data_IF_224892002673
#
_entry.id   IF_224892002673
#
_cell.length_a   1.000
_cell.length_b   1.000
_cell.length_c   1.000
_cell.angle_alpha   90.00
_cell.angle_beta   90.00
_cell.angle_gamma   90.00
#
_symmetry.space_group_name_H-M   'P 1'
#
loop_
_entity.id
_entity.type
_entity.pdbx_description
1 polymer ?
#
# COMPACT_ATOMS: atom_id res chain seq x y z
N UNK A 1 -6.95 13.44 9.51
CA UNK A 1 -7.29 14.80 8.38
C UNK A 1 -7.55 14.79 7.32
N UNK A 2 -8.54 15.05 6.05
CA UNK A 2 -8.89 14.32 5.05
C UNK A 2 -8.37 15.52 4.06
N UNK A 3 -7.50 15.03 3.19
CA UNK A 3 -7.07 16.28 2.12
C UNK A 3 -7.51 15.73 0.77
N UNK A 4 -7.59 16.99 0.15
CA UNK A 4 -8.08 17.13 -1.74
C UNK A 4 -7.52 18.46 -1.92
N UNK A 5 -7.46 17.66 -3.10
CA UNK A 5 -6.42 19.19 -3.90
C UNK A 5 -7.32 19.81 -5.39
N UNK A 6 -7.14 21.03 -5.99
CA UNK A 6 -7.76 21.62 -6.65
C UNK A 6 -7.84 21.10 -8.21
N UNK A 7 -6.40 20.56 -7.83
CA UNK A 7 -5.76 20.00 -9.77
C UNK A 7 -5.51 18.69 -9.50
N UNK A 8 -5.75 17.73 -10.50
CA UNK A 8 -5.43 16.48 -10.95
C UNK A 8 -3.76 15.90 -11.22
N UNK A 9 -2.85 17.46 -11.60
CA UNK A 9 -1.28 17.10 -11.58
C UNK A 9 -0.98 16.11 -10.99
N UNK A 10 0.54 14.91 -11.90
CA UNK A 10 0.78 14.22 -11.21
C UNK A 10 -0.08 12.70 -10.41
N UNK A 11 -1.27 13.15 -10.37
CA UNK A 11 -2.11 12.16 -10.40
C UNK A 11 -2.45 11.16 -9.01
N UNK A 12 -1.96 9.75 -8.79
CA UNK A 12 -1.09 9.33 -7.75
C UNK A 12 -0.40 10.47 -6.91
N UNK A 13 0.97 10.24 -7.67
CA UNK A 13 2.17 10.53 -6.69
C UNK A 13 1.98 12.32 -6.69
N UNK A 14 1.28 12.91 -7.20
CA UNK A 14 1.07 14.43 -6.44
C UNK A 14 0.06 14.14 -5.61
N UNK A 15 -1.07 13.40 -5.41
CA UNK A 15 -2.01 13.52 -4.24
C UNK A 15 -0.78 12.50 -2.68
N UNK A 16 -0.50 12.16 -2.84
CA UNK A 16 1.17 11.91 -1.70
C UNK A 16 2.07 12.92 -1.42
N UNK A 17 2.55 13.30 -2.99
CA UNK A 17 3.42 14.33 -2.41
C UNK A 17 2.43 15.67 -1.20
N UNK A 18 1.48 16.13 -1.84
CA UNK A 18 0.72 16.83 -0.85
C UNK A 18 0.09 16.62 0.31
N UNK A 19 -0.49 15.14 0.77
CA UNK A 19 -0.73 14.57 1.81
C UNK A 19 1.06 14.50 3.03
N UNK A 20 2.06 14.27 2.15
CA UNK A 20 3.21 14.30 2.54
C UNK A 20 3.51 15.88 3.39
N UNK A 21 3.10 16.57 3.05
CA UNK A 21 3.59 18.31 3.82
C UNK A 21 2.92 18.15 5.08
N UNK A 22 1.91 17.56 5.58
CA UNK A 22 0.92 17.21 6.74
C UNK A 22 1.61 16.04 7.36
N UNK A 23 1.84 14.58 6.96
CA UNK A 23 2.48 13.74 8.10
C UNK A 23 3.80 14.04 8.50
N UNK A 24 3.59 13.64 9.67
CA UNK A 24 4.27 13.82 10.70
C UNK A 24 5.33 12.88 10.99
N UNK A 25 5.04 11.76 11.06
CA UNK A 25 5.57 10.19 11.05
C UNK A 25 6.71 10.17 10.63
N UNK A 26 7.98 9.49 11.04
CA UNK A 26 8.63 8.89 10.81
C UNK A 26 9.17 8.27 10.04
N UNK A 27 7.71 6.95 9.34
CA UNK A 27 7.70 6.31 8.38
C UNK A 27 6.56 6.68 7.94
N UNK A 28 6.22 6.42 6.22
CA UNK A 28 5.05 6.65 5.63
C UNK A 28 4.65 4.70 5.12
N UNK A 29 3.62 4.82 5.64
CA UNK A 29 2.92 3.46 4.97
C UNK A 29 1.91 3.52 3.57
N UNK A 30 2.32 3.26 3.08
CA UNK A 30 0.85 3.32 1.63
C UNK A 30 0.06 2.17 1.63
N UNK A 31 -1.09 2.41 1.30
CA UNK A 31 -1.93 1.33 0.84
C UNK A 31 -2.97 2.72 -0.32
N UNK A 32 -3.38 1.00 -1.17
CA UNK A 32 -4.48 1.90 -2.31
C UNK A 32 -5.80 1.51 -1.80
N UNK A 33 -6.42 1.91 -2.17
CA UNK A 33 -7.82 2.03 -1.10
C UNK A 33 -8.22 0.56 -1.44
N UNK A 34 -8.10 -0.23 -2.62
CA UNK A 34 -8.93 -1.24 -2.00
C UNK A 34 -7.70 -2.63 -1.54
N UNK A 35 -6.52 -1.95 -0.69
CA UNK A 35 -6.05 -2.84 0.20
C UNK A 35 -6.28 -2.66 1.66
N UNK A 36 -6.68 -4.09 2.30
CA UNK A 36 -6.81 -4.78 3.73
C UNK A 36 -5.42 -5.10 4.34
N UNK A 37 -4.55 -3.87 5.07
CA UNK A 37 -3.57 -4.49 5.73
C UNK A 37 -4.23 -5.29 7.00
N UNK A 38 -3.42 -6.68 7.39
CA UNK A 38 -3.55 -7.44 8.65
C UNK A 38 -3.10 -6.11 10.06
N UNK A 39 -4.17 -6.48 11.16
CA UNK A 39 -3.86 -5.85 11.94
C UNK A 39 -2.51 -5.77 12.84
N UNK A 40 -1.84 -6.72 12.49
CA UNK A 40 -0.61 -6.65 13.08
C UNK A 40 0.70 -6.14 11.66
N UNK A 41 0.55 -5.82 10.83
CA UNK A 41 1.21 -5.52 9.18
C UNK A 41 2.04 -4.44 9.98
N UNK A 42 2.06 -3.35 10.60
CA UNK A 42 3.30 -2.43 10.94
C UNK A 42 4.24 -3.55 12.32
N UNK A 43 3.64 -3.79 12.69
CA UNK A 43 4.78 -5.05 13.84
C UNK A 43 5.72 -5.70 12.82
N UNK A 44 4.99 -6.32 11.89
CA UNK A 44 5.74 -7.28 10.64
C UNK A 44 6.37 -6.13 10.06
N UNK A 45 6.00 -5.15 9.99
CA UNK A 45 6.98 -4.31 8.60
C UNK A 45 8.02 -3.55 8.93
N UNK A 46 8.13 -2.43 10.27
CA UNK A 46 8.79 -1.70 10.99
C UNK A 46 9.94 -2.19 11.59
N UNK A 47 10.52 -3.51 12.03
CA UNK A 47 11.39 -4.23 12.67
C UNK A 47 12.34 -4.26 11.27
N UNK A 48 12.26 -4.15 10.17
CA UNK A 48 13.13 -4.04 8.89
C UNK A 48 14.12 -3.03 8.85
N UNK A 49 12.95 -1.80 8.97
CA UNK A 49 14.17 -0.49 8.89
C UNK A 49 14.78 -0.38 10.31
N UNK A 50 15.55 -1.63 11.21
CA UNK A 50 16.55 -1.28 11.70
C UNK A 50 17.84 -1.50 11.18
N UNK A 51 17.74 -1.55 9.78
CA UNK A 51 18.91 -1.55 9.06
C UNK A 51 18.85 -0.29 8.40
N UNK A 52 19.54 0.60 8.34
CA UNK A 52 19.65 2.11 8.58
C UNK A 52 19.96 2.03 6.49
N UNK A 53 20.35 1.29 6.15
CA UNK A 53 20.60 0.91 4.33
C UNK A 53 19.49 0.36 3.97
N UNK A 54 18.22 0.22 4.32
CA UNK A 54 16.74 -0.08 3.86
C UNK A 54 16.02 1.63 3.96
N UNK A 55 15.81 1.45 2.66
CA UNK A 55 15.20 2.91 2.13
C UNK A 55 13.42 2.51 2.24
N UNK A 56 12.74 1.28 1.76
CA UNK A 56 12.07 0.33 1.64
C UNK A 56 11.49 -0.86 1.95
N UNK A 57 10.03 -1.25 2.45
CA UNK A 57 9.45 -2.39 2.91
C UNK A 57 8.38 -2.73 2.14
N UNK A 58 8.60 -3.66 0.92
CA UNK A 58 7.77 -3.96 0.37
C UNK A 58 7.08 -5.45 0.41
N UNK A 59 5.33 -5.55 0.60
CA UNK A 59 4.63 -6.45 1.35
C UNK A 59 4.25 -7.30 0.04
N UNK A 60 4.32 -8.77 0.00
CA UNK A 60 3.22 -9.25 -1.26
C UNK A 60 2.19 -9.06 -1.34
N UNK A 61 1.47 -8.34 -2.05
CA UNK A 61 -0.12 -8.42 -2.73
C UNK A 61 -1.00 -9.99 -2.60
N UNK A 62 -2.02 -9.49 -2.15
CA UNK A 62 -3.06 -11.07 -1.60
C UNK A 62 -4.38 -10.77 -1.83
N UNK A 63 -5.59 -12.04 -2.18
CA UNK A 63 -6.54 -11.81 -2.37
C UNK A 63 -7.49 -12.28 -1.50
N UNK A 64 -8.55 -11.12 -1.12
CA UNK A 64 -9.47 -11.60 -0.65
C UNK A 64 -10.56 -12.36 -0.63
N UNK A 65 -10.76 -12.80 -2.14
CA UNK A 65 -12.14 -13.05 -2.79
C UNK A 65 -11.32 -14.43 -3.67
N UNK A 66 -10.26 -14.59 -3.31
CA UNK A 66 -9.59 -15.68 -4.72
C UNK A 66 -10.88 -16.83 -5.00
N UNK A 67 -11.24 -17.29 -3.85
CA UNK A 67 -11.97 -18.71 -3.64
C UNK A 67 -13.74 -18.57 -3.83
N UNK A 68 -14.11 -17.06 -4.24
CA UNK A 68 -14.94 -16.64 -4.35
C UNK A 68 -15.52 -17.38 -5.44
N UNK A 69 -15.63 -17.57 -6.71
CA UNK A 69 -15.69 -17.59 -7.93
C UNK A 69 -14.62 -18.29 -8.76
N UNK A 70 -15.13 -19.14 -10.29
CA UNK A 70 -13.88 -19.32 -10.89
C UNK A 70 -13.51 -18.00 -11.61
N UNK A 71 -14.05 -17.07 -11.75
CA UNK A 71 -13.53 -15.98 -12.15
C UNK A 71 -12.43 -15.65 -11.46
N UNK A 72 -12.43 -15.40 -10.27
CA UNK A 72 -12.00 -14.38 -8.69
C UNK A 72 -10.62 -15.82 -9.01
N UNK A 73 -10.61 -17.17 -9.10
CA UNK A 73 -9.70 -18.18 -9.15
C UNK A 73 -8.57 -18.02 -9.90
N UNK A 74 -9.26 -17.44 -11.39
CA UNK A 74 -8.79 -17.10 -12.90
C UNK A 74 -7.76 -15.95 -12.41
N UNK A 75 -8.32 -15.21 -12.03
CA UNK A 75 -7.85 -13.59 -11.81
C UNK A 75 -6.78 -13.59 -11.09
N UNK A 76 -6.94 -14.44 -9.67
CA UNK A 76 -5.51 -13.87 -8.77
C UNK A 76 -4.46 -15.16 -9.15
N UNK A 77 -5.21 -16.08 -10.02
CA UNK A 77 -3.87 -16.98 -10.36
C UNK A 77 -3.29 -16.14 -11.40
N UNK A 78 -3.79 -15.75 -12.62
CA UNK A 78 -2.80 -14.76 -13.30
C UNK A 78 -1.70 -13.87 -12.63
N UNK A 79 -2.59 -12.65 -12.03
CA UNK A 79 -2.01 -11.91 -10.65
C UNK A 79 -0.95 -12.22 -10.16
N UNK A 80 -0.94 -14.14 -9.45
CA UNK A 80 0.06 -14.22 -8.61
C UNK A 80 1.22 -14.95 -9.79
N UNK A 81 1.12 -14.80 -11.35
CA UNK A 81 2.09 -15.44 -12.01
C UNK A 81 3.19 -13.90 -12.09
N UNK A 82 2.94 -12.71 -11.87
CA UNK A 82 3.34 -11.39 -11.30
C UNK A 82 4.41 -11.32 -10.33
#
# INVERSE_FOLDING_TARGET
VHITRTNREGFKAGALKEGLKTAKGEFIAVFDSDFLPESNWLYKTIPYFKNEKIGVVQTRWGHINRDYSLLTKIQAFALDAH
#
